data_IF_682101082071
#
_entry.id   IF_682101082071
#
_cell.length_a   1.000
_cell.length_b   1.000
_cell.length_c   1.000
_cell.angle_alpha   90.00
_cell.angle_beta   90.00
_cell.angle_gamma   90.00
#
_symmetry.space_group_name_H-M   'P 1'
#
loop_
_entity.id
_entity.type
_entity.pdbx_description
1 polymer ?
#
# COMPACT_ATOMS: atom_id res chain seq x y z
N UNK A 1 -2.70 -14.59 -3.89
CA UNK A 1 -3.38 -13.36 -4.01
C UNK A 1 -2.99 -13.27 -6.10
N UNK A 2 -4.08 -12.38 -6.36
CA UNK A 2 -4.79 -12.19 -7.77
C UNK A 2 -3.16 -11.05 -8.51
N UNK A 3 -3.04 -11.73 -9.83
CA UNK A 3 -1.45 -11.12 -9.91
C UNK A 3 -1.81 -9.29 -10.44
N UNK A 4 -3.35 -8.77 -10.58
CA UNK A 4 -3.88 -7.42 -10.56
C UNK A 4 -4.66 -7.28 -9.20
N UNK A 5 -4.12 -6.02 -8.49
CA UNK A 5 -5.56 -5.80 -7.45
C UNK A 5 -6.17 -4.51 -7.57
N UNK A 6 -6.89 -3.98 -7.02
CA UNK A 6 -8.22 -2.68 -7.35
C UNK A 6 -7.25 -1.81 -5.94
N UNK A 7 -6.98 -0.59 -6.51
CA UNK A 7 -6.79 0.37 -5.22
C UNK A 7 -7.29 1.40 -5.25
N UNK A 8 -7.36 2.13 -4.11
CA UNK A 8 -8.40 3.04 -3.71
C UNK A 8 -8.35 4.11 -3.60
N UNK A 9 -7.17 5.16 -3.85
CA UNK A 9 -6.21 6.26 -3.76
C UNK A 9 -7.09 7.25 -4.39
N UNK A 10 -7.19 7.10 -5.80
CA UNK A 10 -8.13 8.12 -6.48
C UNK A 10 -9.26 8.56 -5.98
N UNK A 11 -9.89 9.87 -6.08
CA UNK A 11 -11.28 10.05 -6.29
C UNK A 11 -11.50 11.20 -5.43
N UNK A 12 -12.54 11.93 -5.47
CA UNK A 12 -13.36 13.17 -4.44
C UNK A 12 -13.60 12.15 -2.96
N UNK A 13 -13.96 13.18 -2.53
CA UNK A 13 -14.55 13.03 -1.19
C UNK A 13 -16.47 12.95 -1.34
N UNK A 14 -16.72 12.08 -2.13
CA UNK A 14 -18.13 12.19 -2.30
C UNK A 14 -18.58 11.23 -1.85
N UNK A 15 -20.05 11.05 -2.09
CA UNK A 15 -21.34 9.87 -1.70
C UNK A 15 -21.21 8.86 -3.11
N UNK A 16 -20.90 9.63 -3.92
CA UNK A 16 -20.88 9.15 -5.48
C UNK A 16 -19.56 8.65 -5.72
N UNK A 17 -18.73 8.91 -5.82
CA UNK A 17 -17.48 8.38 -5.46
C UNK A 17 -17.72 6.99 -4.51
N UNK A 18 -18.08 7.64 -3.18
CA UNK A 18 -18.34 6.15 -2.49
C UNK A 18 -19.24 5.05 -3.18
N UNK A 19 -20.44 5.30 -3.71
CA UNK A 19 -20.84 3.97 -4.58
C UNK A 19 -20.52 3.56 -5.71
N UNK A 20 -19.44 4.41 -6.54
CA UNK A 20 -18.68 3.94 -7.76
C UNK A 20 -18.11 2.81 -7.03
N UNK A 21 -16.78 3.15 -6.37
CA UNK A 21 -16.18 2.34 -5.09
C UNK A 21 -16.61 1.16 -4.92
N UNK A 22 -17.41 0.90 -3.63
CA UNK A 22 -18.27 0.44 -3.79
C UNK A 22 -18.87 -0.80 -5.23
N UNK A 23 -19.77 -0.42 -6.11
CA UNK A 23 -20.11 -1.23 -7.13
C UNK A 23 -18.36 -2.13 -7.43
N UNK A 24 -17.52 -1.46 -7.77
CA UNK A 24 -16.38 -1.49 -8.91
C UNK A 24 -15.47 -2.33 -7.70
N UNK A 25 -15.77 -2.66 -6.75
CA UNK A 25 -14.89 -3.68 -5.76
C UNK A 25 -15.60 -4.79 -5.89
N UNK A 26 -17.44 -4.73 -5.71
CA UNK A 26 -17.69 -5.84 -5.80
C UNK A 26 -17.81 -6.65 -6.86
N UNK A 27 -17.86 -6.13 -8.38
CA UNK A 27 -17.52 -6.23 -9.74
C UNK A 27 -16.05 -6.61 -9.69
N UNK A 28 -14.86 -6.15 -9.42
CA UNK A 28 -13.79 -6.98 -9.06
C UNK A 28 -13.79 -8.08 -8.52
N UNK A 29 -14.42 -8.27 -7.20
CA UNK A 29 -13.88 -9.59 -6.65
C UNK A 29 -15.16 -10.49 -7.22
N UNK A 30 -15.91 -10.52 -7.98
CA UNK A 30 -17.02 -11.44 -8.46
C UNK A 30 -16.67 -11.54 -9.80
N UNK A 31 -15.35 -10.78 -10.47
CA UNK A 31 -14.62 -11.31 -11.66
C UNK A 31 -13.32 -11.83 -11.60
N UNK A 32 -12.83 -11.88 -9.64
CA UNK A 32 -11.65 -13.17 -9.44
C UNK A 32 -10.54 -12.07 -8.75
N UNK A 33 -10.54 -10.42 -8.93
CA UNK A 33 -9.02 -10.09 -8.27
C UNK A 33 -9.67 -9.83 -6.87
N UNK A 34 -8.61 -10.48 -6.10
CA UNK A 34 -8.92 -10.70 -4.91
C UNK A 34 -8.26 -9.68 -3.75
N UNK A 35 -6.96 -8.99 -4.77
CA UNK A 35 -6.64 -7.97 -3.68
C UNK A 35 -7.20 -6.84 -3.54
N UNK A 36 -7.31 -5.94 -2.58
CA UNK A 36 -8.27 -4.74 -2.36
C UNK A 36 -6.99 -4.03 -1.56
N UNK A 37 -6.81 -3.14 -1.95
CA UNK A 37 -6.06 -1.96 -1.13
C UNK A 37 -5.98 -0.89 -1.08
N UNK A 38 -5.88 -0.25 0.05
CA UNK A 38 -6.82 0.87 0.60
C UNK A 38 -5.41 2.08 1.72
N UNK A 39 -5.71 2.84 2.17
CA UNK A 39 -5.44 2.91 3.45
C UNK A 39 -6.36 4.37 4.14
N UNK A 40 -5.96 4.29 5.34
CA UNK A 40 -6.59 4.95 6.19
C UNK A 40 -7.08 6.35 5.90
N UNK A 41 -5.58 7.47 5.26
CA UNK A 41 -6.18 8.70 4.79
C UNK A 41 -6.32 8.79 3.89
N UNK A 42 -7.17 7.66 2.88
CA UNK A 42 -7.72 7.53 1.41
C UNK A 42 -8.71 8.25 1.95
N UNK A 43 -9.19 9.74 0.64
CA UNK A 43 -10.04 10.58 0.47
C UNK A 43 -11.35 10.53 2.06
N UNK A 44 -10.44 11.03 2.77
CA UNK A 44 -10.51 11.27 4.07
C UNK A 44 -11.68 9.90 4.94
N UNK A 45 -10.85 8.69 4.97
CA UNK A 45 -11.58 7.54 5.67
C UNK A 45 -12.68 7.22 4.62
N UNK A 46 -13.23 7.96 3.58
CA UNK A 46 -13.92 7.22 2.59
C UNK A 46 -13.51 5.88 2.30
N UNK A 47 -12.28 5.76 1.49
CA UNK A 47 -11.40 4.41 0.90
C UNK A 47 -12.11 3.28 1.83
N UNK A 48 -11.39 3.06 2.89
CA UNK A 48 -11.72 2.21 3.81
C UNK A 48 -13.42 1.55 3.97
N UNK A 49 -14.15 2.89 4.47
CA UNK A 49 -15.75 2.63 4.13
C UNK A 49 -16.22 1.48 3.09
N UNK A 50 -15.78 2.38 1.86
CA UNK A 50 -16.33 2.12 0.49
C UNK A 50 -16.13 0.45 0.76
N UNK A 51 -14.98 0.13 0.85
CA UNK A 51 -13.89 -1.07 0.83
C UNK A 51 -14.72 -2.42 1.90
N UNK A 52 -14.89 -2.11 3.45
CA UNK A 52 -16.14 -2.90 3.96
C UNK A 52 -17.41 -2.47 3.68
N UNK A 53 -17.95 -1.71 3.04
CA UNK A 53 -19.26 -1.59 2.54
C UNK A 53 -19.66 -2.91 1.54
N UNK A 54 -17.86 -2.85 0.49
CA UNK A 54 -18.19 -3.74 -0.78
C UNK A 54 -18.08 -4.96 -0.13
N UNK A 55 -17.42 -5.50 0.19
CA UNK A 55 -16.71 -6.62 1.11
C UNK A 55 -18.11 -7.27 1.90
N UNK A 56 -18.17 -6.83 2.66
CA UNK A 56 -19.82 -7.38 2.85
C UNK A 56 -20.58 -7.61 2.35
N UNK A 57 -20.84 -6.45 1.48
CA UNK A 57 -22.34 -7.12 0.50
C UNK A 57 -22.22 -8.43 -0.31
N UNK A 58 -20.48 -8.23 -0.95
CA UNK A 58 -20.33 -9.21 -1.45
C UNK A 58 -20.10 -10.85 -0.72
N UNK A 59 -19.95 -10.73 0.18
CA UNK A 59 -19.84 -11.59 1.23
C UNK A 59 -21.54 -12.18 1.65
N UNK A 60 -22.25 -10.99 1.77
CA UNK A 60 -23.83 -11.65 2.36
C UNK A 60 -24.79 -12.06 1.18
N UNK A 61 -24.05 -11.59 -0.22
CA UNK A 61 -24.88 -12.09 -1.61
C UNK A 61 -24.03 -13.62 -1.68
N UNK A 62 -23.10 -14.01 -1.08
CA UNK A 62 -22.49 -15.14 -1.94
C UNK A 62 -21.77 -15.25 -3.03
N UNK A 63 -20.99 -13.85 -3.01
CA UNK A 63 -20.25 -13.80 -4.50
C UNK A 63 -18.86 -14.54 -3.74
N UNK A 64 -18.81 -14.33 -2.79
CA UNK A 64 -17.26 -14.53 -2.17
C UNK A 64 -17.12 -14.91 -0.71
N UNK A 65 -16.34 -15.55 -0.20
CA UNK A 65 -16.07 -15.82 0.84
C UNK A 65 -15.01 -14.40 1.51
N UNK A 66 -14.93 -14.73 3.01
CA UNK A 66 -13.90 -13.74 3.26
C UNK A 66 -12.30 -14.17 3.42
N UNK A 67 -12.19 -15.11 3.73
CA UNK A 67 -10.82 -15.99 3.30
C UNK A 67 -10.31 -16.08 1.88
N UNK A 68 -11.08 -15.72 1.29
CA UNK A 68 -10.52 -15.40 -0.25
C UNK A 68 -10.05 -14.23 -0.95
N UNK A 69 -10.53 -13.27 -0.10
CA UNK A 69 -10.10 -11.89 -0.44
C UNK A 69 -9.03 -11.39 0.70
N UNK A 70 -7.71 -10.74 -0.08
CA UNK A 70 -7.09 -9.97 0.43
C UNK A 70 -6.78 -8.67 1.24
N UNK A 71 -7.08 -8.01 1.88
CA UNK A 71 -7.56 -6.90 2.16
C UNK A 71 -6.03 -5.90 2.76
N UNK A 72 -5.72 -5.00 2.25
CA UNK A 72 -4.24 -4.09 2.79
C UNK A 72 -4.99 -2.65 3.20
N UNK A 73 -4.28 -2.40 4.22
CA UNK A 73 -4.57 -0.88 4.31
C UNK A 73 -3.23 -0.44 5.12
N UNK A 74 -3.42 1.06 5.77
CA UNK A 74 -1.71 1.44 5.63
C UNK A 74 -2.00 2.66 6.94
N UNK A 75 -1.13 3.06 7.81
CA UNK A 75 -1.20 4.02 8.38
C UNK A 75 0.39 4.74 8.91
N UNK A 76 0.16 6.08 8.68
CA UNK A 76 1.52 6.78 9.00
C UNK A 76 0.87 8.31 8.68
N UNK A 77 -0.08 8.66 7.98
CA UNK A 77 -0.70 9.81 7.88
C UNK A 77 -1.52 10.23 8.94
N UNK A 78 -1.45 11.46 9.33
CA UNK A 78 -3.08 11.80 9.95
C UNK A 78 -3.77 11.64 9.31
N UNK A 79 -5.06 10.87 9.72
CA UNK A 79 -6.52 10.90 8.83
C UNK A 79 -7.21 12.02 8.95
N UNK A 80 -8.21 12.48 8.09
CA UNK A 80 -8.81 13.61 8.06
C UNK A 80 -10.23 12.63 8.38
N UNK A 81 -11.03 13.22 8.50
CA UNK A 81 -12.20 12.32 8.23
C UNK A 81 -13.93 13.28 7.98
N UNK A 82 -14.49 12.53 7.30
CA UNK A 82 -15.34 13.24 6.12
C UNK A 82 -14.92 14.16 5.35
N UNK A 83 -15.16 15.48 5.74
CA UNK A 83 -14.96 16.74 5.43
C UNK A 83 -13.43 16.78 5.26
N UNK A 84 -12.61 17.51 4.05
CA UNK A 84 -11.28 17.73 4.59
C UNK A 84 -11.28 19.39 4.85
N UNK A 85 -10.19 19.82 5.84
CA UNK A 85 -9.83 21.14 6.35
C UNK A 85 -9.87 22.04 4.84
N UNK A 86 -10.30 22.69 4.88
CA UNK A 86 -10.12 23.69 3.82
C UNK A 86 -8.65 24.82 3.55
N UNK A 87 -8.21 25.32 4.72
CA UNK A 87 -7.13 26.03 5.03
C UNK A 87 -6.15 24.98 5.81
N UNK A 88 -4.81 25.57 5.54
CA UNK A 88 -3.68 24.68 6.39
C UNK A 88 -3.99 25.27 7.92
N UNK A 89 -4.86 25.99 8.46
CA UNK A 89 -4.78 26.74 9.71
C UNK A 89 -5.80 25.96 10.20
N UNK A 90 -7.22 25.61 9.53
CA UNK A 90 -7.68 24.34 9.97
C UNK A 90 -7.27 23.36 10.12
N UNK A 91 -6.42 22.65 9.49
CA UNK A 91 -5.71 21.60 9.60
C UNK A 91 -5.05 21.54 10.71
N UNK A 92 -3.96 22.71 11.01
CA UNK A 92 -3.07 22.60 12.12
C UNK A 92 -4.38 22.23 13.33
N UNK A 93 -5.84 23.13 13.68
CA UNK A 93 -6.75 23.62 14.06
C UNK A 93 -6.94 21.85 14.86
N UNK A 94 -7.53 21.05 13.47
CA UNK A 94 -8.22 19.72 13.50
C UNK A 94 -6.97 18.92 13.98
N UNK A 95 -5.92 18.88 13.96
CA UNK A 95 -4.67 18.36 14.47
C UNK A 95 -4.66 18.33 16.03
N UNK A 96 -4.44 19.37 16.21
CA UNK A 96 -4.12 19.74 17.21
C UNK A 96 -5.91 19.07 18.40
N UNK A 97 -6.91 19.39 17.78
CA UNK A 97 -8.04 18.81 18.80
C UNK A 97 -7.91 17.63 18.36
N UNK A 98 -8.11 16.92 17.88
CA UNK A 98 -8.43 15.75 17.27
C UNK A 98 -7.31 14.34 17.68
N UNK A 99 -5.81 14.90 17.81
CA UNK A 99 -4.75 13.84 18.24
C UNK A 99 -3.66 14.66 19.42
N UNK A 100 -3.63 16.02 19.35
CA UNK A 100 -2.63 16.06 20.25
C UNK A 100 -3.40 16.63 21.87
N UNK A 101 -4.00 17.08 21.45
CA UNK A 101 -5.27 17.31 23.11
C UNK A 101 -5.92 16.21 23.24
N UNK A 102 -5.91 14.81 22.86
CA UNK A 102 -6.19 13.54 23.21
C UNK A 102 -5.14 12.78 23.62
N UNK A 103 -3.47 13.56 23.16
CA UNK A 103 -2.77 12.42 23.50
C UNK A 103 -2.60 11.15 22.63
N UNK A 104 -3.15 11.22 21.28
CA UNK A 104 -2.80 10.25 20.16
C UNK A 104 -1.98 9.84 20.14
N UNK A 105 -1.01 11.42 19.67
CA UNK A 105 0.54 11.69 19.01
C UNK A 105 1.11 12.92 19.64
N UNK A 106 2.27 12.43 20.17
CA UNK A 106 2.83 14.02 20.70
C UNK A 106 2.87 15.00 19.46
N UNK A 107 3.43 16.65 19.73
CA UNK A 107 3.56 17.26 18.39
C UNK A 107 5.09 16.97 18.15
N UNK A 108 6.07 16.27 18.99
CA UNK A 108 7.71 16.38 18.15
C UNK A 108 7.58 14.96 17.42
N UNK A 109 6.52 13.71 17.40
CA UNK A 109 6.31 12.66 17.08
C UNK A 109 5.92 13.01 15.51
N UNK A 110 4.91 14.24 15.12
CA UNK A 110 4.45 14.08 14.14
C UNK A 110 5.90 15.13 13.04
N UNK A 111 5.52 14.27 11.35
CA UNK A 111 7.28 14.97 10.88
C UNK A 111 6.17 15.60 9.83
N UNK A 112 6.45 17.03 9.20
CA UNK A 112 5.52 17.74 8.66
C UNK A 112 4.35 18.36 8.82
N UNK A 113 3.97 17.92 10.01
CA UNK A 113 2.85 18.27 10.67
C UNK A 113 1.53 17.34 10.43
N UNK A 114 1.78 16.37 10.06
CA UNK A 114 1.02 15.10 9.38
C UNK A 114 1.35 13.65 9.04
N UNK A 115 3.15 13.60 9.65
CA UNK A 115 3.35 12.01 9.79
C UNK A 115 3.84 11.58 10.61
N UNK A 116 3.44 10.70 10.91
CA UNK A 116 4.04 9.30 12.48
C UNK A 116 3.56 7.97 12.48
N UNK A 117 5.20 7.92 13.46
CA UNK A 117 4.98 5.92 13.52
C UNK A 117 5.03 5.98 15.14
N UNK A 118 4.81 7.09 15.46
CA UNK A 118 4.54 6.83 17.31
C UNK A 118 3.66 5.65 17.32
N UNK A 119 3.84 4.93 18.72
CA UNK A 119 3.24 3.71 19.11
C UNK A 119 1.92 3.29 19.02
N UNK A 120 1.56 4.67 19.99
CA UNK A 120 -0.11 5.13 20.26
C UNK A 120 -0.74 5.63 19.38
N UNK A 121 -0.13 6.16 18.44
CA UNK A 121 -0.50 6.51 17.26
C UNK A 121 -1.09 5.26 15.59
N UNK A 122 -0.08 4.30 15.73
CA UNK A 122 -0.52 3.58 15.32
C UNK A 122 -0.92 2.11 15.53
N UNK A 123 -1.60 2.47 16.70
CA UNK A 123 -2.63 1.25 17.74
C UNK A 123 -3.97 2.17 17.40
N UNK A 124 -3.90 3.62 18.03
CA UNK A 124 -5.33 4.23 17.44
C UNK A 124 -5.81 4.07 15.77
N UNK A 125 -4.57 4.29 14.83
CA UNK A 125 -4.89 4.14 13.70
C UNK A 125 -5.42 2.44 12.69
N UNK A 126 -4.97 1.80 13.21
CA UNK A 126 -5.10 0.28 12.67
C UNK A 126 -6.57 -0.25 13.48
N UNK A 127 -7.16 0.55 15.27
CA UNK A 127 -8.16 0.15 15.55
C UNK A 127 -9.39 0.48 14.65
N UNK A 128 -8.84 2.54 14.05
CA UNK A 128 -9.74 3.15 13.35
C UNK A 128 -10.01 2.40 11.82
N UNK A 129 -8.76 1.85 10.99
CA UNK A 129 -9.16 1.40 10.17
C UNK A 129 -9.89 -0.15 10.20
N UNK A 130 -9.96 -0.90 11.20
CA UNK A 130 -10.75 -2.14 11.42
C UNK A 130 -11.75 -1.96 11.68
N UNK A 131 -12.30 -0.80 12.36
CA UNK A 131 -13.40 -0.18 12.57
C UNK A 131 -13.96 0.40 10.97
N UNK A 132 -13.35 1.03 9.81
CA UNK A 132 -14.38 1.40 8.95
C UNK A 132 -14.34 0.62 8.18
N UNK A 133 -13.42 -0.87 8.05
CA UNK A 133 -13.32 -1.51 6.88
C UNK A 133 -14.06 -2.99 7.43
N UNK A 134 -14.65 -2.70 8.78
CA UNK A 134 -16.13 -3.54 8.98
C UNK A 134 -15.48 -5.33 9.75
N UNK A 135 -13.83 -5.57 9.72
CA UNK A 135 -13.32 -6.28 9.55
C UNK A 135 -12.74 -6.81 11.42
N UNK A 136 -12.26 -8.07 11.47
CA UNK A 136 -11.46 -8.00 12.78
C UNK A 136 -9.86 -8.27 12.56
N UNK A 137 -9.78 -8.87 11.28
CA UNK A 137 -8.11 -8.96 11.03
C UNK A 137 -8.31 -8.01 9.66
N UNK A 138 -7.40 -7.45 9.63
CA UNK A 138 -6.80 -7.07 8.21
C UNK A 138 -5.56 -8.29 7.60
N UNK A 139 -5.39 -8.63 5.87
CA UNK A 139 -4.69 -9.53 5.75
C UNK A 139 -2.78 -8.90 5.65
N UNK A 140 -3.15 -7.43 5.51
CA UNK A 140 -1.31 -6.59 5.37
C UNK A 140 -1.87 -5.45 6.08
N UNK A 141 -1.01 -5.01 7.03
CA UNK A 141 -1.15 -3.68 7.20
C UNK A 141 0.20 -2.97 7.14
N UNK A 142 0.38 -2.34 6.27
CA UNK A 142 1.67 -1.42 6.20
C UNK A 142 2.18 -0.26 6.73
N UNK A 143 3.11 0.01 7.06
CA UNK A 143 3.44 1.54 7.60
C UNK A 143 3.59 2.29 6.42
N UNK A 144 2.85 3.50 6.40
CA UNK A 144 2.69 4.49 4.71
C UNK A 144 3.58 4.98 4.71
N UNK A 145 4.58 5.05 4.03
CA UNK A 145 5.69 5.89 3.59
C UNK A 145 6.92 6.46 4.48
N UNK A 146 7.39 5.26 5.23
CA UNK A 146 7.94 5.47 6.99
C UNK A 146 9.43 6.64 6.36
N UNK A 147 9.91 6.40 4.84
CA UNK A 147 10.85 7.66 4.85
C UNK A 147 10.30 8.96 4.90
N UNK A 148 9.33 9.26 4.61
CA UNK A 148 8.91 10.62 5.05
C UNK A 148 9.74 11.37 6.55
N UNK A 149 9.97 10.06 7.55
CA UNK A 149 10.42 10.51 8.98
C UNK A 149 11.77 11.21 8.32
N UNK A 150 12.91 10.75 7.40
CA UNK A 150 13.75 11.18 6.99
C UNK A 150 14.39 12.93 7.05
N UNK A 151 12.97 13.93 6.77
CA UNK A 151 12.96 14.73 6.18
C UNK A 151 13.27 15.43 7.98
N UNK A 152 13.43 14.95 8.87
CA UNK A 152 13.40 15.87 10.36
C UNK A 152 14.15 15.11 11.10
N UNK A 153 14.44 13.78 10.66
CA UNK A 153 15.42 12.92 12.15
C UNK A 153 16.37 12.46 10.97
N UNK A 154 17.51 12.15 11.71
CA UNK A 154 18.67 10.72 11.40
C UNK A 154 18.50 9.55 11.21
N UNK A 155 19.35 8.79 10.12
CA UNK A 155 18.63 7.56 10.05
C UNK A 155 18.87 6.71 10.89
N UNK A 156 19.49 6.81 12.17
CA UNK A 156 19.45 5.77 13.16
C UNK A 156 17.68 6.07 13.89
N UNK A 157 17.89 7.13 14.10
CA UNK A 157 16.76 7.73 14.49
C UNK A 157 14.87 7.17 13.98
N UNK A 158 15.25 7.04 12.56
CA UNK A 158 14.55 6.12 12.16
C UNK A 158 14.19 5.02 12.00
N UNK A 159 15.27 4.71 12.14
CA UNK A 159 15.10 2.63 12.04
C UNK A 159 14.45 2.74 13.68
N UNK A 160 14.72 3.49 14.92
CA UNK A 160 14.43 3.41 15.85
C UNK A 160 12.53 3.55 15.91
N UNK A 161 12.37 4.47 15.21
CA UNK A 161 10.90 4.09 15.37
C UNK A 161 10.61 3.36 14.27
N UNK A 162 10.75 2.82 13.28
CA UNK A 162 10.29 1.86 12.35
C UNK A 162 10.65 0.33 13.43
N UNK A 163 11.78 0.62 14.09
CA UNK A 163 11.26 -0.56 15.21
C UNK A 163 10.49 -0.54 16.48
N UNK A 164 10.05 0.41 16.63
CA UNK A 164 8.87 0.64 17.78
C UNK A 164 7.61 0.10 16.99
N UNK A 165 7.65 0.93 15.89
CA UNK A 165 6.69 0.47 14.98
C UNK A 165 6.01 -0.27 14.75
N UNK A 166 7.34 -1.69 14.38
CA UNK A 166 7.14 -2.81 14.22
C UNK A 166 7.02 -3.92 15.43
N UNK A 167 6.76 -3.49 16.33
CA UNK A 167 6.64 -4.16 17.67
C UNK A 167 4.93 -3.88 17.98
N UNK A 168 4.33 -2.68 17.57
CA UNK A 168 3.11 -2.46 17.17
C UNK A 168 2.48 -3.79 16.61
N UNK A 169 2.93 -3.49 15.39
CA UNK A 169 2.39 -4.47 14.60
C UNK A 169 2.35 -6.24 14.64
N UNK A 170 3.64 -6.28 15.06
CA UNK A 170 3.73 -7.60 15.88
C UNK A 170 2.80 -7.95 16.74
N UNK A 171 2.28 -7.52 17.63
CA UNK A 171 1.44 -7.41 19.03
C UNK A 171 0.34 -7.51 18.30
N UNK A 172 -0.18 -7.12 17.39
CA UNK A 172 -0.91 -7.21 16.57
C UNK A 172 -1.35 -8.07 15.72
N UNK A 173 -0.60 -8.39 14.81
CA UNK A 173 -0.52 -10.19 14.52
C UNK A 173 -1.22 -10.94 15.30
N UNK A 174 0.14 -11.01 16.68
CA UNK A 174 -0.13 -12.18 17.66
C UNK A 174 -1.62 -11.83 18.09
N UNK A 175 -2.13 -11.13 18.04
CA UNK A 175 -3.82 -10.75 18.44
C UNK A 175 -4.96 -10.94 17.65
N UNK A 176 -4.43 -11.55 16.23
CA UNK A 176 -5.20 -11.59 15.38
C UNK A 176 -5.54 -10.36 14.46
N UNK A 177 -5.37 -9.21 15.04
CA UNK A 177 -5.76 -7.65 14.39
C UNK A 177 -5.26 -7.56 12.91
N UNK A 178 -4.07 -8.33 12.67
CA UNK A 178 -3.94 -8.42 11.09
C UNK A 178 -3.05 -9.59 11.26
N UNK A 179 -2.88 -9.92 9.98
CA UNK A 179 -2.26 -11.23 9.47
C UNK A 179 -0.81 -10.77 9.11
N UNK A 180 -0.69 -10.09 8.36
CA UNK A 180 0.73 -9.78 8.54
C UNK A 180 0.99 -8.22 7.90
N UNK A 181 2.01 -7.53 8.15
CA UNK A 181 2.19 -6.50 8.17
C UNK A 181 3.62 -6.14 7.16
N UNK A 182 3.95 -4.58 6.38
CA UNK A 182 5.12 -4.49 5.54
C UNK A 182 4.91 -2.73 5.70
N UNK A 183 6.30 -2.39 4.95
CA UNK A 183 6.48 -1.07 4.56
C UNK A 183 5.64 -0.81 2.90
N UNK A 184 4.74 0.20 2.65
CA UNK A 184 4.27 0.95 1.85
C UNK A 184 5.33 1.96 1.59
N UNK A 185 5.99 2.31 0.47
CA UNK A 185 7.09 3.22 0.19
C UNK A 185 6.22 4.36 -1.20
N UNK A 186 6.91 5.23 -1.20
CA UNK A 186 7.13 6.05 -2.48
C UNK A 186 8.55 6.04 -3.08
N UNK A 187 9.52 6.85 -2.55
CA UNK A 187 11.16 6.81 -2.07
C UNK A 187 11.79 5.37 -1.74
N UNK A 188 11.59 5.35 -0.05
CA UNK A 188 12.60 4.72 0.39
C UNK A 188 13.34 3.33 0.20
N UNK A 189 12.42 2.11 -1.23
CA UNK A 189 13.30 1.20 -0.95
C UNK A 189 13.58 1.17 -2.97
N UNK A 190 13.49 2.39 -3.77
CA UNK A 190 13.27 2.64 -4.90
C UNK A 190 14.47 3.86 -5.00
N UNK A 191 15.62 4.14 -4.34
CA UNK A 191 16.80 5.76 -4.13
C UNK A 191 17.50 4.85 -3.75
N UNK A 192 18.60 5.56 -4.15
CA UNK A 192 20.30 5.34 -4.36
C UNK A 192 20.53 5.58 -2.60
N UNK A 193 21.76 4.71 -2.08
CA UNK A 193 21.73 4.38 -0.66
C UNK A 193 22.15 5.56 0.01
N UNK A 194 23.08 6.31 -0.69
CA UNK A 194 23.29 7.89 -0.04
C UNK A 194 21.86 8.67 0.09
N UNK A 195 20.86 8.29 -0.51
CA UNK A 195 19.73 9.28 -0.36
C UNK A 195 19.61 8.97 1.51
N UNK A 196 19.20 10.44 1.77
CA UNK A 196 18.24 10.08 3.44
C UNK A 196 17.30 9.38 3.33
N UNK A 197 16.17 9.06 2.59
CA UNK A 197 15.17 8.27 2.58
C UNK A 197 15.49 6.75 2.01
N UNK A 198 16.44 6.35 1.85
CA UNK A 198 17.07 5.17 1.41
C UNK A 198 16.55 4.47 2.67
N UNK A 199 15.96 3.23 2.69
CA UNK A 199 15.60 1.65 3.61
C UNK A 199 16.17 0.46 2.75
N UNK A 200 16.87 0.25 4.19
CA UNK A 200 17.55 -1.10 3.37
C UNK A 200 16.56 -2.02 3.91
N UNK A 201 16.33 -3.11 3.17
CA UNK A 201 15.31 -4.28 3.63
C UNK A 201 16.28 -5.26 4.02
N UNK A 202 17.50 -5.96 4.15
CA UNK A 202 17.56 -6.42 4.54
C UNK A 202 18.00 -6.19 6.74
N UNK A 203 17.86 -4.33 6.63
CA UNK A 203 18.11 -4.21 7.87
C UNK A 203 16.69 -3.79 8.91
N UNK A 204 15.48 -3.44 7.93
CA UNK A 204 14.06 -3.90 8.28
C UNK A 204 13.59 -5.17 8.76
N UNK A 205 14.53 -6.43 7.87
CA UNK A 205 13.83 -8.06 8.37
C UNK A 205 15.00 -8.31 9.56
N UNK A 206 16.23 -7.70 9.64
CA UNK A 206 16.69 -7.85 10.59
C UNK A 206 15.83 -7.57 12.16
N UNK A 207 15.62 -5.97 11.62
CA UNK A 207 14.68 -5.63 12.64
C UNK A 207 13.79 -6.58 13.30
N UNK A 208 13.02 -6.92 12.33
CA UNK A 208 11.50 -8.03 12.69
C UNK A 208 11.91 -9.06 13.76
N UNK A 209 13.09 -10.20 12.62
CA UNK A 209 13.68 -10.86 13.61
C UNK A 209 14.26 -10.50 14.87
N UNK A 210 14.43 -9.28 15.23
CA UNK A 210 15.09 -9.28 16.50
C UNK A 210 13.60 -8.83 17.40
N UNK A 211 12.96 -8.34 16.81
CA UNK A 211 11.67 -8.88 17.83
C UNK A 211 11.10 -10.10 17.69
N UNK A 212 10.81 -10.74 16.84
CA UNK A 212 9.67 -11.94 16.99
C UNK A 212 10.84 -12.98 16.10
N UNK A 213 11.73 -12.97 16.21
CA UNK A 213 12.38 -14.66 15.23
C UNK A 213 12.03 -14.50 14.27
N UNK A 214 12.60 -15.75 13.72
CA UNK A 214 11.83 -16.40 12.51
C UNK A 214 10.30 -16.50 11.84
N UNK A 215 9.76 -15.52 13.60
CA UNK A 215 8.34 -16.47 13.37
C UNK A 215 7.69 -14.78 13.00
N UNK A 216 8.21 -13.85 12.88
CA UNK A 216 8.35 -12.23 12.55
C UNK A 216 6.85 -12.47 11.68
N UNK A 217 5.94 -11.40 11.57
CA UNK A 217 4.98 -11.15 10.81
C UNK A 217 5.18 -10.26 9.88
N UNK A 218 6.36 -9.51 9.58
CA UNK A 218 6.83 -8.39 8.11
C UNK A 218 6.71 -9.56 7.07
N UNK A 219 6.11 -9.45 6.04
CA UNK A 219 5.75 -10.18 5.02
C UNK A 219 5.42 -9.98 3.49
N UNK A 220 5.46 -8.26 3.60
CA UNK A 220 4.96 -7.67 2.39
C UNK A 220 6.13 -6.36 1.82
N UNK A 221 6.20 -5.44 1.05
CA UNK A 221 6.33 -4.42 0.54
C UNK A 221 5.46 -4.03 -0.61
N UNK A 222 5.54 -2.41 -0.54
CA UNK A 222 4.60 -2.08 -1.66
C UNK A 222 5.47 -0.49 -2.15
N UNK A 223 5.71 -0.69 -3.28
CA UNK A 223 6.59 0.89 -3.71
C UNK A 223 6.07 0.39 -5.69
N UNK A 224 6.30 1.80 -5.87
CA UNK A 224 6.33 2.24 -7.31
C UNK A 224 7.00 1.73 -7.97
N UNK A 225 5.77 0.40 -9.23
CA UNK A 225 6.91 -0.36 -10.00
C UNK A 225 6.10 0.24 -11.71
N UNK A 226 6.81 0.78 -12.76
CA UNK A 226 5.76 1.16 -13.78
C UNK A 226 6.62 1.71 -14.94
N UNK A 227 6.53 1.79 -16.10
CA UNK A 227 7.11 1.76 -16.83
C UNK A 227 8.34 3.16 -16.94
N UNK A 228 7.44 3.93 -15.65
CA UNK A 228 8.29 5.41 -15.91
C UNK A 228 8.85 4.99 -14.81
N UNK A 229 8.67 4.40 -13.85
CA UNK A 229 9.78 4.19 -12.77
C UNK A 229 10.00 2.90 -12.16
N UNK A 230 11.08 2.37 -13.04
CA UNK A 230 11.90 1.22 -12.99
C UNK A 230 13.06 1.03 -12.39
N UNK A 231 13.26 1.79 -11.35
CA UNK A 231 14.05 1.76 -10.12
C UNK A 231 14.43 0.41 -9.60
N UNK A 232 13.20 0.05 -9.20
CA UNK A 232 12.74 -1.32 -8.11
C UNK A 232 13.51 -2.49 -8.90
N UNK A 233 13.93 -2.05 -10.31
CA UNK A 233 13.96 -3.47 -10.91
C UNK A 233 15.04 -3.60 -12.04
N UNK A 234 16.34 -2.07 -11.83
CA UNK A 234 16.78 -1.54 -12.60
C UNK A 234 18.21 -1.18 -11.80
N UNK A 235 17.95 -0.78 -10.34
CA UNK A 235 18.67 0.27 -9.41
C UNK A 235 19.35 -0.95 -8.47
N UNK A 236 20.57 -1.73 -8.29
CA UNK A 236 20.88 -2.30 -7.16
C UNK A 236 21.17 -1.54 -5.66
N UNK A 237 20.28 -0.87 -5.51
CA UNK A 237 20.21 -0.24 -3.96
C UNK A 237 19.82 -1.53 -3.01
N UNK A 238 19.39 -2.53 -1.94
CA UNK A 238 19.64 -2.98 -1.76
C UNK A 238 20.70 -4.32 -1.39
N UNK A 239 21.05 -4.89 -0.61
CA UNK A 239 21.85 -5.99 -0.26
C UNK A 239 21.44 -7.27 0.61
N UNK A 240 21.59 -8.08 -0.24
CA UNK A 240 21.10 -9.36 0.55
C UNK A 240 22.26 -10.40 0.22
N UNK A 241 22.72 -10.82 1.75
CA UNK A 241 23.65 -11.93 1.95
C UNK A 241 25.21 -11.23 1.24
N UNK A 242 25.06 -9.94 1.61
CA UNK A 242 26.93 -9.22 0.78
C UNK A 242 26.70 -8.88 -0.61
N UNK A 243 26.06 -9.45 -1.29
CA UNK A 243 25.73 -9.24 -2.39
C UNK A 243 24.90 -7.75 -2.88
N UNK A 244 25.15 -6.87 -3.73
CA UNK A 244 23.67 -6.12 -4.28
C UNK A 244 23.06 -6.29 -5.37
N UNK A 245 21.95 -5.90 -5.04
CA UNK A 245 20.36 -6.31 -5.93
C UNK A 245 19.52 -5.16 -6.10
N UNK A 246 18.73 -5.90 -6.68
CA UNK A 246 17.57 -4.74 -7.24
C UNK A 246 16.94 -4.55 -5.70
N UNK A 247 15.75 -3.83 -5.90
CA UNK A 247 14.72 -4.38 -4.84
C UNK A 247 13.96 -5.22 -4.79
N UNK A 248 13.28 -5.26 -6.14
CA UNK A 248 12.65 -6.81 -6.29
C UNK A 248 13.34 -7.93 -6.22
N UNK A 249 14.45 -8.37 -5.93
CA UNK A 249 15.56 -9.49 -6.39
C UNK A 249 15.08 -10.06 -4.64
N UNK A 250 16.32 -8.57 -3.96
CA UNK A 250 16.14 -8.39 -2.42
C UNK A 250 15.20 -8.75 -1.79
N UNK A 251 14.02 -8.29 -2.08
CA UNK A 251 12.74 -8.83 -1.29
C UNK A 251 12.36 -10.25 -1.81
N UNK A 252 12.37 -11.14 -3.19
CA UNK A 252 12.59 -12.15 -3.53
C UNK A 252 13.49 -13.11 -2.37
N UNK A 253 14.52 -12.68 -2.24
CA UNK A 253 15.69 -13.52 -1.39
C UNK A 253 15.11 -13.78 -0.22
N UNK A 254 14.36 -12.81 0.60
CA UNK A 254 14.21 -12.36 1.67
C UNK A 254 13.04 -13.18 1.95
N UNK A 255 12.20 -13.03 1.05
CA UNK A 255 10.59 -14.09 1.24
C UNK A 255 9.95 -12.98 1.55
N UNK A 256 10.13 -12.07 1.07
CA UNK A 256 8.99 -11.15 0.82
C UNK A 256 8.23 -10.88 -0.29
N UNK A 257 6.86 -10.51 -0.19
CA UNK A 257 5.90 -10.50 -1.47
C UNK A 257 6.21 -8.79 -1.63
N UNK A 258 6.26 -8.74 -2.90
CA UNK A 258 5.93 -7.24 -3.63
C UNK A 258 5.19 -7.19 -4.61
N UNK A 259 4.12 -6.02 -4.06
CA UNK A 259 3.11 -4.98 -3.94
C UNK A 259 3.50 -3.95 -4.99
N UNK A 260 3.26 -4.16 -6.56
CA UNK A 260 3.68 -3.17 -7.66
C UNK A 260 2.97 -1.76 -7.22
N UNK A 261 3.15 -0.63 -7.08
CA UNK A 261 2.00 0.44 -6.85
C UNK A 261 2.30 1.44 -7.68
N UNK A 262 0.99 2.03 -7.93
CA UNK A 262 1.46 3.22 -9.40
C UNK A 262 1.77 2.63 -10.41
N UNK A 263 1.00 1.57 -10.76
CA UNK A 263 1.23 0.84 -11.91
C UNK A 263 0.73 1.47 -13.15
N UNK A 264 -0.07 2.41 -13.29
CA UNK A 264 -0.46 3.45 -14.58
C UNK A 264 -0.49 4.63 -14.13
N UNK A 265 0.27 4.98 -12.81
CA UNK A 265 1.31 6.45 -13.06
C UNK A 265 -0.13 7.18 -12.80
N UNK A 266 -1.21 7.11 -12.16
CA UNK A 266 -2.70 7.48 -11.67
C UNK A 266 -3.30 8.35 -13.02
N UNK A 267 -3.29 6.94 -14.07
CA UNK A 267 -3.71 6.96 -15.53
C UNK A 267 -2.39 7.73 -16.79
N UNK A 268 -1.39 8.30 -16.44
CA UNK A 268 -0.58 8.81 -17.48
C UNK A 268 0.11 7.35 -18.00
N UNK A 269 -0.12 6.49 -17.80
CA UNK A 269 0.40 5.61 -18.68
C UNK A 269 -0.82 4.60 -19.22
N UNK A 270 -1.85 5.24 -19.26
CA UNK A 270 -3.31 4.55 -19.89
C UNK A 270 -3.60 4.89 -21.20
N UNK A 271 -2.89 6.01 -21.75
CA UNK A 271 -2.80 6.09 -23.48
C UNK A 271 -1.41 7.24 -23.26
N UNK A 272 -0.90 7.02 -24.76
CA UNK A 272 0.05 7.67 -25.60
C UNK A 272 1.50 6.94 -25.24
N UNK A 273 1.36 5.46 -24.78
CA UNK A 273 2.99 4.76 -24.57
C UNK A 273 3.70 4.99 -26.16
N UNK A 274 4.76 5.04 -26.09
CA UNK A 274 6.04 4.55 -26.98
C UNK A 274 5.52 3.64 -27.93
N UNK A 275 5.32 3.38 -29.51
CA UNK A 275 4.99 2.33 -29.99
C UNK A 275 6.46 1.06 -29.77
N UNK A 276 6.98 1.58 -29.78
CA UNK A 276 8.26 0.25 -29.10
C UNK A 276 7.53 -0.54 -27.87
N UNK A 277 6.72 -0.22 -27.00
CA UNK A 277 6.16 -0.82 -25.98
C UNK A 277 4.94 -1.98 -26.51
N UNK A 278 4.23 -1.46 -27.60
CA UNK A 278 3.56 -2.55 -28.54
C UNK A 278 4.08 -3.53 -28.61
N UNK A 279 5.31 -3.52 -29.33
CA UNK A 279 6.31 -4.60 -29.77
C UNK A 279 6.94 -5.51 -29.09
N UNK A 280 6.84 -4.98 -27.52
CA UNK A 280 7.21 -6.11 -26.56
C UNK A 280 5.88 -6.40 -25.44
N UNK A 281 4.76 -5.56 -25.50
CA UNK A 281 3.46 -6.16 -24.60
C UNK A 281 2.65 -5.61 -25.55
N UNK A 282 2.24 -6.63 -26.67
CA UNK A 282 1.15 -6.84 -27.59
C UNK A 282 -0.71 -6.34 -26.43
N UNK A 283 -0.85 -5.78 -26.72
CA UNK A 283 -2.24 -5.42 -25.89
C UNK A 283 -3.31 -4.59 -26.49
N UNK A 284 -4.33 -4.86 -26.33
CA UNK A 284 -5.77 -3.76 -27.00
C UNK A 284 -5.32 -2.37 -26.40
N UNK A 285 -4.71 -2.01 -25.39
CA UNK A 285 -4.97 -0.63 -25.09
C UNK A 285 -3.63 -0.12 -24.00
N UNK A 286 -3.23 1.09 -24.30
CA UNK A 286 -1.65 1.11 -23.40
C UNK A 286 -1.80 0.85 -22.19
N UNK A 287 -3.46 1.25 -21.06
CA UNK A 287 -3.08 0.47 -19.58
C UNK A 287 -2.88 -1.03 -19.94
N UNK A 288 -3.75 -1.55 -20.63
CA UNK A 288 -3.45 -3.13 -20.92
C UNK A 288 -1.51 -3.81 -21.20
N UNK A 289 -0.93 -2.55 -21.81
CA UNK A 289 0.29 -2.37 -22.33
C UNK A 289 1.32 -2.71 -21.13
N UNK A 290 0.76 -0.92 -19.79
CA UNK A 290 1.54 -0.86 -18.67
C UNK A 290 1.50 -2.03 -17.72
N UNK A 291 0.46 -2.64 -17.62
CA UNK A 291 -0.59 -3.42 -16.36
C UNK A 291 0.79 -4.58 -17.08
N UNK A 292 0.53 -5.24 -18.08
CA UNK A 292 1.54 -6.81 -18.70
C UNK A 292 2.93 -6.17 -18.33
N UNK A 293 3.31 -5.15 -18.56
CA UNK A 293 4.95 -5.23 -18.55
C UNK A 293 5.66 -5.20 -16.92
N UNK A 294 4.03 -4.52 -15.70
CA UNK A 294 4.50 -5.18 -14.26
C UNK A 294 3.99 -6.21 -14.11
N UNK A 295 3.07 -6.90 -14.65
CA UNK A 295 2.99 -8.34 -13.92
C UNK A 295 3.93 -9.49 -15.07
N UNK A 296 4.83 -9.34 -15.78
CA UNK A 296 6.29 -9.55 -16.13
C UNK A 296 7.00 -10.13 -15.67
N UNK A 297 7.45 -9.06 -14.10
CA UNK A 297 8.68 -8.70 -13.15
C UNK A 297 8.50 -9.78 -12.77
N UNK A 298 9.68 -10.38 -12.53
CA UNK A 298 9.77 -12.25 -11.90
C UNK A 298 9.75 -11.48 -10.60
N UNK A 299 9.46 -12.05 -9.58
CA UNK A 299 9.23 -11.81 -7.87
C UNK A 299 7.98 -10.47 -7.62
N UNK A 300 7.98 -9.94 -8.53
CA UNK A 300 6.60 -9.42 -8.42
C UNK A 300 5.11 -10.22 -8.44
N UNK A 301 4.42 -9.87 -7.06
CA UNK A 301 3.28 -10.82 -6.44
C UNK A 301 1.77 -10.25 -7.08
N UNK A 302 2.00 -8.71 -7.56
CA UNK A 302 0.47 -8.06 -7.12
C UNK A 302 0.98 -6.88 -8.23
N UNK A 303 0.10 -6.42 -9.09
CA UNK A 303 -0.17 -4.97 -9.68
C UNK A 303 -0.88 -4.64 -9.23
N UNK A 304 -1.03 -3.13 -8.57
CA UNK A 304 -2.14 -2.42 -7.85
C UNK A 304 -2.99 -1.67 -9.26
N UNK A 305 -3.90 -1.26 -9.30
CA UNK A 305 -4.33 -0.83 -10.43
C UNK A 305 -5.65 0.41 -9.75
N UNK A 306 -5.86 1.59 -9.89
CA UNK A 306 -7.18 2.22 -9.92
C UNK A 306 -8.40 1.67 -10.51
N UNK A 307 -8.93 1.36 -10.56
CA UNK A 307 -10.35 0.74 -11.26
C UNK A 307 -11.71 1.20 -10.24
N UNK A 308 -12.54 2.34 -11.42
CA UNK A 308 -13.68 3.12 -10.29
C UNK A 308 -15.11 2.48 -11.07
N UNK A 309 -14.53 2.18 -12.19
CA UNK A 309 -15.64 1.90 -13.27
C UNK A 309 -15.32 0.39 -13.50
N UNK A 310 -16.39 -0.28 -14.04
CA UNK A 310 -16.47 -1.65 -14.17
C UNK A 310 -16.11 -1.92 -15.74
N UNK A 311 -16.15 -0.94 -16.68
CA UNK A 311 -15.00 -1.05 -17.63
C UNK A 311 -13.92 -1.19 -17.44
N UNK A 312 -13.21 -0.34 -17.24
CA UNK A 312 -11.68 -0.92 -16.66
C UNK A 312 -11.63 -1.86 -16.01
N UNK A 313 -12.42 -2.08 -14.94
CA UNK A 313 -12.48 -3.80 -14.04
C UNK A 313 -12.30 -4.88 -15.81
N UNK A 314 -13.14 -4.38 -16.69
CA UNK A 314 -13.34 -5.36 -17.89
C UNK A 314 -12.24 -5.70 -19.03
N UNK A 315 -11.51 -4.54 -19.11
CA UNK A 315 -10.68 -4.34 -19.53
C UNK A 315 -9.34 -4.60 -19.25
N UNK A 316 -8.91 -4.46 -17.69
CA UNK A 316 -7.82 -5.03 -17.10
C UNK A 316 -7.69 -6.78 -16.78
N UNK A 317 -8.62 -7.00 -16.70
CA UNK A 317 -8.88 -8.22 -16.92
C UNK A 317 -8.98 -9.15 -17.52
N UNK A 318 -8.56 -8.63 -18.74
CA UNK A 318 -8.28 -9.49 -20.16
C UNK A 318 -6.69 -9.34 -20.03
N UNK A 319 -5.94 -8.44 -19.43
CA UNK A 319 -4.78 -8.51 -19.35
C UNK A 319 -4.81 -9.51 -18.08
N UNK A 320 -5.54 -10.11 -16.97
CA UNK A 320 -5.05 -11.11 -15.92
C UNK A 320 -5.15 -12.46 -16.06
N UNK A 321 -6.17 -12.56 -17.34
CA UNK A 321 -6.52 -13.77 -18.14
C UNK A 321 -5.37 -14.36 -18.96
N UNK A 322 -4.50 -13.36 -19.13
CA UNK A 322 -3.84 -13.77 -20.20
C UNK A 322 -2.35 -14.53 -19.93
N UNK A 323 -2.08 -15.40 -20.36
CA UNK A 323 -0.72 -16.09 -19.80
C UNK A 323 0.25 -14.85 -19.84
N UNK A 324 1.64 -14.62 -19.01
CA UNK A 324 2.32 -13.68 -18.49
C UNK A 324 3.26 -14.25 -19.53
N UNK A 325 4.11 -13.39 -20.40
CA UNK A 325 5.31 -13.37 -20.82
C UNK A 325 6.31 -13.87 -20.54
N UNK A 326 6.84 -15.22 -20.32
CA UNK A 326 8.23 -15.83 -19.45
C UNK A 326 9.37 -15.29 -19.74
#
# INVERSE_FOLDING_TARGET
MSSIGIGTYLGDTTDEDDASYTSAIQHAVGSGINVIDTALNYRAQRSERSVGTAIRRAIESGIVQRDEIVVCSKAGYVPLDATPPATREEYRQYVEREFIEKEIVLREELVGGGHSLAPRFLRYCLAKSRQNLGLRTIDTYYLHNPEQQARAIDRETLYGRIEAAFRVLEEAAERGEIGAYGCATWNGLRTPRDSAEHLALDRLVAIARGIAGDAHHFRAIQLPINLAMPEAIRQHTQTVDGNQASTVEAAQALGLAVVASATLLQATLASGLPPEIEQHYPGASDAQRAIRFVRSIPGVTTALIGMRRDAHIDENLGVARASTPR
#
